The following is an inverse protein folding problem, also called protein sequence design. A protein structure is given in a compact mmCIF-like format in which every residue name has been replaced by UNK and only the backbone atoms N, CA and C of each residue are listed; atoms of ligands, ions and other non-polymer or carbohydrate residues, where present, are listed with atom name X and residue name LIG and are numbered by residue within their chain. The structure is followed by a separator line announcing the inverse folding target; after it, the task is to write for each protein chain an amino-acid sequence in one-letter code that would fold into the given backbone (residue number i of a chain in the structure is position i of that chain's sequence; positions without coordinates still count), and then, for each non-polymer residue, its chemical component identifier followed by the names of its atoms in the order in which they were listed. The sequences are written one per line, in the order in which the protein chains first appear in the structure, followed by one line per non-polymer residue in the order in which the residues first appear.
data_IF_406114950588
#
_entry.id   IF_406114950588
#
_cell.length_a   1.000
_cell.length_b   1.000
_cell.length_c   1.000
_cell.angle_alpha   90.00
_cell.angle_beta   90.00
_cell.angle_gamma   90.00
#
_symmetry.space_group_name_H-M   'P 1'
#
loop_
_entity.id
_entity.type
_entity.pdbx_description
1 polymer ?
#
# COMPACT_ATOMS: atom_id res chain seq x y z
N UNK A 1 -7.15 -1.32 -6.38
CA UNK A 1 -7.09 -2.75 -5.60
C UNK A 1 -6.90 -4.13 -6.17
N UNK A 2 -6.31 -4.68 -6.09
CA UNK A 2 -6.01 -6.34 -6.59
C UNK A 2 -6.45 -7.77 -5.82
N UNK A 3 -7.24 -8.62 -6.65
CA UNK A 3 -7.60 -10.02 -5.79
C UNK A 3 -7.25 -10.70 -6.34
N UNK A 4 -6.96 -11.54 -5.22
CA UNK A 4 -6.41 -12.98 -5.22
C UNK A 4 -7.21 -13.98 -6.38
N UNK A 5 -7.23 -14.62 -7.17
CA UNK A 5 -7.54 -15.66 -7.97
C UNK A 5 -7.35 -16.67 -7.05
N UNK A 6 -5.98 -17.25 -7.23
CA UNK A 6 -5.76 -18.40 -7.02
C UNK A 6 -4.03 -18.79 -5.58
N UNK A 7 -4.14 -19.35 -4.77
CA UNK A 7 -2.67 -19.67 -4.55
C UNK A 7 -1.95 -20.63 -5.55
N UNK A 8 -1.04 -20.29 -5.98
CA UNK A 8 0.09 -21.15 -6.59
C UNK A 8 1.03 -21.40 -6.11
N UNK A 9 1.48 -21.34 -5.30
CA UNK A 9 2.71 -21.67 -4.09
C UNK A 9 2.66 -21.58 -2.88
N UNK A 10 3.07 -21.96 -1.93
CA UNK A 10 3.18 -21.09 -0.48
C UNK A 10 3.23 -19.73 -0.49
N UNK A 11 4.20 -19.40 -1.53
CA UNK A 11 4.24 -17.25 -1.47
C UNK A 11 3.90 -17.15 -2.88
N UNK A 12 3.33 -17.57 -3.64
CA UNK A 12 3.00 -17.10 -4.73
C UNK A 12 1.35 -16.64 -5.32
N UNK A 13 0.88 -15.98 -5.61
CA UNK A 13 -0.43 -16.11 -5.66
C UNK A 13 -0.98 -15.22 -7.33
N UNK A 14 -1.55 -15.74 -8.21
CA UNK A 14 -2.59 -15.25 -9.01
C UNK A 14 -2.98 -14.27 -8.76
N UNK A 15 -3.27 -13.14 -9.69
CA UNK A 15 -3.53 -11.43 -9.17
C UNK A 15 -4.65 -10.99 -10.81
N UNK A 16 -5.29 -10.68 -9.83
CA UNK A 16 -6.30 -9.71 -11.33
C UNK A 16 -7.09 -8.28 -10.66
N UNK A 17 -7.71 -7.54 -11.82
CA UNK A 17 -8.34 -6.73 -11.15
C UNK A 17 -9.39 -6.89 -10.67
N UNK A 18 -9.71 -6.21 -9.64
CA UNK A 18 -11.10 -6.35 -8.63
C UNK A 18 -12.30 -5.64 -9.75
N UNK A 19 -12.20 -4.87 -10.57
CA UNK A 19 -13.18 -4.29 -11.84
C UNK A 19 -13.20 -5.37 -13.05
N UNK A 20 -12.35 -6.35 -13.39
CA UNK A 20 -11.90 -6.78 -14.42
C UNK A 20 -11.67 -8.30 -13.82
N UNK A 21 -11.94 -8.66 -12.93
CA UNK A 21 -11.87 -10.74 -12.67
C UNK A 21 -11.74 -11.54 -13.77
N UNK A 22 -11.93 -11.72 -14.50
CA UNK A 22 -12.14 -12.23 -15.89
C UNK A 22 -10.80 -12.38 -16.82
N UNK A 23 -9.87 -10.98 -16.40
CA UNK A 23 -8.34 -11.24 -16.80
C UNK A 23 -7.61 -11.20 -15.58
N UNK A 24 -6.54 -12.11 -15.96
CA UNK A 24 -5.46 -12.03 -15.05
C UNK A 24 -4.60 -11.42 -15.41
N UNK A 25 -3.69 -10.72 -14.12
CA UNK A 25 -2.50 -9.83 -14.57
C UNK A 25 -1.36 -10.73 -14.50
N UNK A 26 -1.14 -11.69 -13.55
CA UNK A 26 0.08 -12.53 -13.66
C UNK A 26 -0.16 -13.05 -12.44
N UNK A 27 0.87 -13.56 -12.38
CA UNK A 27 1.64 -14.53 -11.40
C UNK A 27 2.90 -13.72 -10.24
N UNK A 28 2.30 -13.30 -9.16
CA UNK A 28 3.43 -11.84 -8.31
C UNK A 28 3.83 -13.17 -6.76
N UNK A 29 4.78 -12.80 -6.45
CA UNK A 29 5.43 -13.25 -5.24
C UNK A 29 4.76 -12.65 -3.74
N UNK A 30 4.56 -12.59 -2.92
CA UNK A 30 4.10 -12.30 -1.56
C UNK A 30 4.51 -10.64 -1.13
N UNK A 31 6.39 -10.52 -1.43
CA UNK A 31 7.36 -9.91 -1.39
C UNK A 31 6.93 -8.38 -2.38
N UNK A 32 6.40 -9.21 -3.53
CA UNK A 32 6.06 -7.91 -4.20
C UNK A 32 3.96 -7.21 -4.21
N UNK A 33 3.60 -7.80 -2.87
CA UNK A 33 2.54 -7.79 -3.10
C UNK A 33 2.40 -7.16 -1.78
N UNK A 34 1.23 -6.09 -1.90
CA UNK A 34 0.95 -5.03 -0.37
C UNK A 34 -0.76 -5.71 -0.06
N UNK A 35 -0.44 -5.87 0.96
CA UNK A 35 -2.10 -5.61 1.48
C UNK A 35 -2.75 -4.72 1.16
N UNK A 36 -4.24 -4.90 1.06
CA UNK A 36 -4.91 -3.71 1.01
C UNK A 36 -5.51 -3.10 2.71
N UNK A 37 -5.23 -2.22 2.91
CA UNK A 37 -6.21 -1.53 3.75
C UNK A 37 -6.78 -0.63 3.45
N UNK A 38 -7.92 -0.73 3.72
CA UNK A 38 -9.65 0.22 3.57
C UNK A 38 -9.23 1.02 4.56
N UNK A 39 -9.61 3.06 4.12
CA UNK A 39 -9.22 4.00 4.56
C UNK A 39 -9.72 3.90 6.13
N UNK A 40 -11.08 3.18 6.57
CA UNK A 40 -11.25 2.96 7.92
C UNK A 40 -10.49 2.25 8.60
N UNK A 41 -9.04 1.85 7.97
CA UNK A 41 -8.29 0.54 9.10
C UNK A 41 -7.17 1.19 8.73
N UNK A 42 -6.84 2.46 8.25
CA UNK A 42 -6.15 2.71 8.55
C UNK A 42 -5.72 3.53 9.80
N UNK A 43 -4.32 3.07 10.69
CA UNK A 43 -4.25 3.54 12.16
C UNK A 43 -3.56 5.46 11.69
N UNK A 44 -4.20 5.96 12.94
CA UNK A 44 -3.82 7.75 12.55
C UNK A 44 -2.17 7.04 12.78
N UNK A 45 -1.43 7.92 12.06
CA UNK A 45 0.05 8.02 12.45
C UNK A 45 0.27 8.17 14.08
N UNK A 46 0.71 7.38 14.10
CA UNK A 46 1.45 7.88 15.59
C UNK A 46 2.11 8.84 15.94
N UNK A 47 2.54 9.79 15.28
CA UNK A 47 2.71 10.85 15.15
C UNK A 47 2.68 11.56 13.85
N UNK A 48 2.18 13.26 14.33
CA UNK A 48 2.01 14.26 12.76
C UNK A 48 3.26 13.82 12.10
N UNK A 49 3.28 14.09 10.76
CA UNK A 49 4.52 14.21 9.92
C UNK A 49 4.02 15.67 9.93
N UNK A 50 6.03 15.87 10.66
CA UNK A 50 6.49 17.59 10.92
C UNK A 50 6.99 17.78 9.21
N UNK A 51 7.01 18.75 9.26
CA UNK A 51 7.72 19.43 7.84
C UNK A 51 8.91 19.23 8.32
N UNK A 52 9.37 18.66 7.27
CA UNK A 52 10.94 18.39 7.39
C UNK A 52 11.35 20.30 6.97
N UNK A 53 12.20 20.50 7.43
CA UNK A 53 13.06 22.08 7.42
C UNK A 53 13.77 22.26 7.90
N UNK A 54 14.39 23.44 8.22
CA UNK A 54 14.80 24.35 9.29
C UNK A 54 14.30 24.89 9.97
N UNK A 55 14.22 25.51 11.46
CA UNK A 55 13.75 25.79 11.88
C UNK A 55 13.69 27.39 11.43
N UNK A 56 12.67 28.58 11.41
CA UNK A 56 12.61 29.78 10.62
C UNK A 56 14.03 30.70 11.30
N UNK A 57 14.73 31.02 10.56
CA UNK A 57 15.17 32.79 11.16
C UNK A 57 14.88 33.33 11.63
N UNK A 58 15.47 33.30 13.55
CA UNK A 58 14.72 34.88 13.80
C UNK A 58 15.05 35.92 13.79
N UNK A 59 14.26 36.79 12.77
CA UNK A 59 14.95 38.05 13.17
C UNK A 59 14.38 39.01 14.25
N UNK A 60 15.13 39.48 15.01
CA UNK A 60 14.75 40.35 16.13
C UNK A 60 14.62 41.30 15.51
N UNK A 61 13.34 42.31 16.29
CA UNK A 61 12.80 43.38 15.59
C UNK A 61 14.42 44.72 15.84
#
# INVERSE_FOLDING_TARGET
PYIVKHRIFEISYEVAELKLQHHCLGKYHVSALTPYLDAENFPEPVVPIRRRGRPPKRTNP
#
